data_IF_391904531937
#
_entry.id   IF_391904531937
#
_cell.length_a   1.000
_cell.length_b   1.000
_cell.length_c   1.000
_cell.angle_alpha   90.00
_cell.angle_beta   90.00
_cell.angle_gamma   90.00
#
_symmetry.space_group_name_H-M   'P 1'
#
loop_
_entity.id
_entity.type
_entity.pdbx_description
1 polymer ?
#
# COMPACT_ATOMS: atom_id res chain seq x y z
N UNK A 1 5.00 -5.04 -38.98
CA UNK A 1 4.92 -4.71 -37.38
C UNK A 1 4.13 -4.31 -36.67
N UNK A 2 2.93 -4.42 -36.95
CA UNK A 2 1.82 -4.04 -36.85
C UNK A 2 1.60 -3.81 -35.03
N UNK A 3 1.53 -4.80 -34.87
CA UNK A 3 1.53 -5.52 -33.20
C UNK A 3 2.34 -4.41 -32.30
N UNK A 4 3.15 -4.58 -32.88
CA UNK A 4 4.54 -3.52 -32.07
C UNK A 4 4.18 -1.73 -32.31
N UNK A 5 3.86 -1.45 -32.86
CA UNK A 5 3.15 -0.07 -33.49
C UNK A 5 2.07 0.12 -33.07
N UNK A 6 1.20 -1.01 -32.07
CA UNK A 6 -0.08 -0.62 -31.93
C UNK A 6 0.47 -0.93 -30.21
N UNK A 7 1.17 -1.91 -29.85
CA UNK A 7 1.40 -1.78 -28.23
C UNK A 7 2.36 -1.30 -27.67
N UNK A 8 3.18 -0.12 -28.23
CA UNK A 8 3.97 0.80 -27.79
C UNK A 8 3.63 1.91 -27.39
N UNK A 9 4.05 2.33 -26.06
CA UNK A 9 4.14 2.87 -24.74
C UNK A 9 3.66 4.33 -25.59
N UNK A 10 2.20 4.74 -25.49
CA UNK A 10 1.57 5.84 -25.51
C UNK A 10 0.12 6.26 -25.03
N UNK A 11 -0.16 7.69 -24.96
CA UNK A 11 -1.28 8.47 -24.19
C UNK A 11 -2.47 7.32 -25.01
N UNK A 12 -3.69 7.36 -24.29
CA UNK A 12 -4.85 5.85 -24.46
C UNK A 12 -6.02 6.09 -24.13
N UNK A 13 -6.93 6.29 -24.59
CA UNK A 13 -8.51 6.09 -23.52
C UNK A 13 -8.12 5.03 -22.69
N UNK A 14 -8.44 5.37 -21.24
CA UNK A 14 -8.17 4.46 -20.50
C UNK A 14 -9.54 4.44 -19.21
N UNK A 15 -10.39 3.56 -19.06
CA UNK A 15 -11.79 3.69 -17.79
C UNK A 15 -10.72 3.95 -16.82
N UNK A 16 -11.26 4.57 -16.01
CA UNK A 16 -10.46 5.00 -14.82
C UNK A 16 -11.97 5.08 -13.48
N UNK A 17 -11.69 4.57 -12.46
CA UNK A 17 -12.40 4.25 -11.51
C UNK A 17 -12.83 5.44 -10.99
N UNK A 18 -14.24 5.86 -10.46
CA UNK A 18 -13.87 7.36 -9.71
C UNK A 18 -13.28 7.28 -8.22
N UNK A 19 -13.66 5.78 -7.53
CA UNK A 19 -13.71 5.77 -5.97
C UNK A 19 -12.08 5.45 -5.88
N UNK A 20 -11.49 5.23 -7.15
CA UNK A 20 -9.68 5.33 -6.55
C UNK A 20 -9.42 6.24 -7.07
N UNK A 21 -9.51 7.16 -8.00
CA UNK A 21 -9.33 8.62 -7.79
C UNK A 21 -9.48 9.91 -6.43
N UNK A 22 -10.41 9.25 -6.07
CA UNK A 22 -11.63 9.91 -4.75
C UNK A 22 -11.73 9.43 -4.14
N UNK A 23 -10.53 8.41 -3.06
CA UNK A 23 -11.27 7.54 -2.30
C UNK A 23 -11.37 8.07 -0.52
N UNK A 24 -11.46 9.52 -0.81
CA UNK A 24 -12.11 10.48 0.48
C UNK A 24 -13.85 10.53 0.22
N UNK A 25 -14.09 10.12 -0.94
CA UNK A 25 -15.53 10.43 -0.99
C UNK A 25 -16.48 9.25 -0.91
N UNK A 26 -16.51 8.71 -0.18
CA UNK A 26 -17.61 7.32 0.81
C UNK A 26 -18.83 7.46 0.33
N UNK A 27 -19.67 8.93 0.79
CA UNK A 27 -20.63 9.16 1.11
C UNK A 27 -21.55 9.16 -0.31
N UNK A 28 -21.09 9.22 -1.63
CA UNK A 28 -21.95 9.65 -2.84
C UNK A 28 -21.82 8.35 -3.95
N UNK A 29 -22.56 8.43 -4.59
CA UNK A 29 -22.73 7.36 -5.57
C UNK A 29 -22.40 7.84 -6.99
N UNK A 30 -21.60 7.49 -7.80
CA UNK A 30 -21.25 8.34 -8.97
C UNK A 30 -21.85 7.64 -10.28
N UNK A 31 -22.52 8.02 -11.28
CA UNK A 31 -23.13 7.73 -12.43
C UNK A 31 -22.59 7.92 -13.69
N UNK A 32 -21.60 7.82 -14.78
CA UNK A 32 -21.49 6.60 -14.33
C UNK A 32 -20.06 6.46 -13.60
N UNK A 33 -20.12 5.31 -12.90
CA UNK A 33 -18.79 5.25 -11.65
C UNK A 33 -17.26 5.32 -12.11
N UNK A 34 -17.37 5.00 -13.82
CA UNK A 34 -15.93 5.57 -14.51
C UNK A 34 -15.82 6.53 -15.12
N UNK A 35 -14.76 7.07 -15.65
CA UNK A 35 -14.85 7.90 -16.67
C UNK A 35 -13.56 7.39 -17.73
N UNK A 36 -13.72 8.34 -18.85
CA UNK A 36 -12.41 7.75 -20.26
C UNK A 36 -12.20 9.06 -19.64
N UNK A 37 -10.57 8.64 -19.76
CA UNK A 37 -9.65 9.74 -19.70
C UNK A 37 -8.12 9.48 -20.33
N UNK A 38 -7.25 9.86 -21.00
CA UNK A 38 -6.33 9.51 -21.52
C UNK A 38 -5.02 9.46 -20.36
N UNK A 39 -4.58 8.16 -20.65
CA UNK A 39 -3.47 7.71 -19.45
C UNK A 39 -2.53 7.21 -20.25
N UNK A 40 -1.03 6.98 -19.78
CA UNK A 40 0.03 6.49 -20.37
C UNK A 40 -0.32 4.92 -20.27
N UNK A 41 -0.34 4.22 -21.73
CA UNK A 41 -0.95 2.64 -21.65
C UNK A 41 0.21 1.81 -22.80
N UNK A 42 0.28 0.76 -22.47
CA UNK A 42 1.68 -0.20 -23.86
C UNK A 42 2.54 -0.45 -22.84
N UNK A 43 3.29 -1.91 -23.86
CA UNK A 43 4.62 -2.09 -23.58
C UNK A 43 6.08 -0.83 -23.76
N UNK A 44 6.88 -1.32 -23.30
CA UNK A 44 7.77 -0.18 -23.70
C UNK A 44 9.25 -1.98 -23.86
N UNK A 45 10.32 -1.75 -24.74
CA UNK A 45 11.38 -2.44 -25.43
C UNK A 45 11.45 -3.51 -24.35
N UNK A 46 12.07 -3.53 -23.22
CA UNK A 46 12.37 -3.52 -21.84
C UNK A 46 11.94 -4.03 -20.88
N UNK A 47 11.19 -5.01 -19.80
CA UNK A 47 10.67 -5.24 -18.85
C UNK A 47 11.28 -4.39 -17.97
N UNK A 48 12.31 -3.99 -17.74
CA UNK A 48 13.11 -2.81 -16.83
C UNK A 48 12.82 -1.63 -16.88
N UNK A 49 11.62 -1.15 -17.63
CA UNK A 49 11.21 -0.04 -18.13
C UNK A 49 9.53 -0.38 -17.68
N UNK A 50 9.41 1.15 -17.47
CA UNK A 50 8.03 1.56 -17.09
C UNK A 50 7.45 2.44 -18.00
N UNK A 51 6.22 2.74 -18.80
CA UNK A 51 5.38 4.11 -19.15
C UNK A 51 5.41 4.35 -18.63
N UNK A 52 5.62 5.62 -18.09
CA UNK A 52 5.09 6.87 -17.43
C UNK A 52 4.80 7.73 -18.08
N UNK A 53 4.25 8.94 -17.57
CA UNK A 53 3.79 10.09 -18.21
C UNK A 53 4.71 10.97 -18.14
N UNK A 54 4.79 12.00 -18.75
CA UNK A 54 6.12 13.00 -18.95
C UNK A 54 5.62 14.53 -18.94
N UNK A 55 4.47 14.51 -19.03
CA UNK A 55 3.45 15.67 -19.39
C UNK A 55 2.08 15.52 -18.73
N UNK A 56 1.31 15.96 -18.03
CA UNK A 56 0.27 16.01 -17.96
C UNK A 56 -1.05 16.95 -17.58
N UNK A 57 -1.74 16.87 -18.02
CA UNK A 57 -2.93 18.10 -17.91
C UNK A 57 -4.31 17.93 -16.99
N UNK A 58 -4.95 18.89 -16.50
CA UNK A 58 -6.25 18.27 -15.76
C UNK A 58 -7.23 18.44 -17.00
N UNK A 59 -8.42 17.87 -16.54
CA UNK A 59 -9.46 17.79 -17.75
C UNK A 59 -10.80 17.53 -16.44
N UNK A 60 -11.84 18.83 -16.54
CA UNK A 60 -12.80 18.90 -15.70
C UNK A 60 -14.04 18.08 -16.35
N UNK A 61 -14.69 16.45 -16.07
CA UNK A 61 -15.38 16.16 -16.52
C UNK A 61 -17.16 15.90 -15.55
N UNK A 62 -18.36 16.08 -16.00
CA UNK A 62 -19.31 15.80 -15.74
C UNK A 62 -19.96 14.79 -15.05
N UNK A 63 -20.46 14.28 -14.10
CA UNK A 63 -21.00 13.13 -13.65
C UNK A 63 -21.90 13.54 -13.07
N UNK A 64 -23.35 12.41 -12.77
CA UNK A 64 -24.19 12.60 -11.92
C UNK A 64 -23.85 12.12 -10.44
N UNK A 65 -24.00 12.29 -9.40
CA UNK A 65 -23.37 12.24 -7.99
C UNK A 65 -25.03 11.76 -7.49
N UNK A 66 -25.10 11.33 -6.94
CA UNK A 66 -26.34 10.55 -5.85
C UNK A 66 -26.03 10.71 -4.58
N UNK A 67 -26.82 11.41 -3.44
CA UNK A 67 -26.81 11.05 -2.08
C UNK A 67 -27.72 10.02 -1.70
N UNK A 68 -27.66 9.01 -0.93
CA UNK A 68 -28.90 8.13 -0.04
C UNK A 68 -29.77 8.22 -0.93
N UNK A 69 -29.95 7.88 -2.36
CA UNK A 69 -31.29 7.66 -2.86
C UNK A 69 -32.02 8.65 -3.11
N UNK A 70 -31.68 10.17 -2.91
CA UNK A 70 -32.99 11.04 -2.20
C UNK A 70 -32.84 12.49 -4.16
N UNK A 71 -31.63 12.48 -4.01
CA UNK A 71 -31.50 13.61 -5.18
C UNK A 71 -29.97 13.49 -5.89
N UNK A 72 -30.67 13.54 -7.21
CA UNK A 72 -29.88 13.11 -8.36
C UNK A 72 -28.94 14.84 -8.68
N UNK A 73 -27.43 14.94 -8.84
CA UNK A 73 -27.12 16.78 -9.15
C UNK A 73 -26.16 16.28 -10.34
N UNK A 74 -25.89 17.25 -11.16
CA UNK A 74 -24.54 17.25 -11.95
C UNK A 74 -23.33 17.68 -10.93
N UNK A 75 -22.12 17.16 -11.41
CA UNK A 75 -21.19 17.29 -10.48
C UNK A 75 -20.18 17.24 -11.47
N UNK A 76 -19.26 18.14 -10.89
CA UNK A 76 -17.81 18.18 -12.04
C UNK A 76 -16.77 17.59 -10.81
N UNK A 77 -16.33 17.09 -11.60
CA UNK A 77 -14.59 15.93 -10.80
C UNK A 77 -13.39 16.49 -11.82
N UNK A 78 -12.39 16.88 -11.30
CA UNK A 78 -11.07 16.94 -12.23
C UNK A 78 -10.15 15.71 -12.34
N UNK A 79 -9.54 15.23 -13.44
CA UNK A 79 -9.05 14.04 -13.97
C UNK A 79 -7.46 14.69 -14.45
N UNK A 80 -6.50 13.98 -13.69
CA UNK A 80 -5.04 13.95 -14.63
C UNK A 80 -5.26 13.22 -15.82
N UNK A 81 -5.17 13.82 -16.83
CA UNK A 81 -5.02 13.35 -18.09
C UNK A 81 -3.33 13.38 -18.44
N UNK A 82 -2.94 12.36 -19.20
CA UNK A 82 -1.47 11.89 -19.41
C UNK A 82 -1.61 12.79 -21.27
N UNK A 83 -0.37 13.75 -21.52
CA UNK A 83 -0.39 14.26 -22.96
C UNK A 83 0.60 13.67 -23.73
N UNK A 84 1.70 12.98 -22.62
CA UNK A 84 3.21 12.84 -22.99
C UNK A 84 3.64 11.39 -22.55
N UNK A 85 4.23 10.71 -23.27
CA UNK A 85 4.55 9.42 -22.60
C UNK A 85 6.14 8.67 -22.86
N UNK A 86 6.58 8.18 -21.83
CA UNK A 86 8.09 7.87 -21.95
C UNK A 86 7.96 6.31 -21.35
N UNK A 87 9.27 5.90 -22.09
CA UNK A 87 9.80 4.51 -21.38
C UNK A 87 11.10 4.79 -20.03
N UNK A 88 10.29 4.75 -18.73
CA UNK A 88 11.76 4.95 -17.99
C UNK A 88 12.17 3.72 -17.13
N UNK A 89 13.53 3.87 -16.33
CA UNK A 89 13.47 2.77 -15.60
C UNK A 89 12.86 2.45 -14.47
N UNK A 90 12.19 1.79 -14.19
CA UNK A 90 11.44 1.44 -13.15
C UNK A 90 12.89 1.78 -12.03
N UNK A 91 12.40 2.78 -11.03
CA UNK A 91 13.08 2.60 -9.55
C UNK A 91 12.76 1.38 -8.93
N UNK A 92 13.77 0.94 -8.79
CA UNK A 92 13.88 -0.13 -8.11
C UNK A 92 13.63 0.54 -6.50
N UNK A 93 12.21 0.39 -6.73
CA UNK A 93 11.66 0.13 -4.87
C UNK A 93 12.17 -0.72 -4.18
N UNK A 94 13.17 -0.61 -3.12
CA UNK A 94 13.60 -1.34 -2.38
C UNK A 94 12.79 -1.71 -1.17
N UNK A 95 12.10 -2.68 -1.70
CA UNK A 95 10.90 -3.54 -0.58
C UNK A 95 12.15 -3.34 0.45
N UNK A 96 11.72 -2.73 1.35
CA UNK A 96 11.99 -2.67 2.74
C UNK A 96 12.53 -4.35 2.88
N UNK A 97 13.39 -4.74 3.01
CA UNK A 97 13.45 -6.39 3.41
C UNK A 97 13.43 -6.27 4.52
N UNK A 98 11.19 -7.20 5.11
CA UNK A 98 10.90 -7.44 6.08
C UNK A 98 12.37 -7.69 6.89
N UNK A 99 12.20 -6.88 8.04
CA UNK A 99 13.46 -6.74 9.41
C UNK A 99 14.48 -7.68 9.27
N UNK A 100 15.56 -7.68 8.91
CA UNK A 100 16.33 -9.18 9.24
C UNK A 100 17.03 -9.11 10.71
N UNK A 101 15.83 -9.13 12.06
CA UNK A 101 16.41 -9.36 12.83
C UNK A 101 16.33 -10.90 13.35
N UNK A 102 17.66 -11.27 13.94
CA UNK A 102 17.30 -12.91 14.14
C UNK A 102 16.21 -12.77 15.38
N UNK A 103 15.67 -13.75 15.43
CA UNK A 103 14.99 -13.84 16.35
C UNK A 103 15.46 -14.57 17.88
N UNK A 104 15.22 -14.11 18.94
CA UNK A 104 15.47 -13.67 20.34
C UNK A 104 15.57 -15.44 20.84
N UNK A 105 15.07 -16.10 20.30
CA UNK A 105 14.82 -17.59 20.80
C UNK A 105 14.60 -18.38 20.03
N UNK A 106 14.78 -19.55 19.42
CA UNK A 106 14.38 -20.52 18.14
C UNK A 106 13.26 -21.39 19.05
N UNK A 107 13.71 -21.53 20.06
CA UNK A 107 12.67 -22.83 21.31
C UNK A 107 11.90 -22.11 21.85
N UNK A 108 12.06 -20.89 22.26
CA UNK A 108 11.25 -19.79 23.19
C UNK A 108 10.55 -18.46 22.68
N UNK A 109 10.06 -18.14 21.06
CA UNK A 109 9.75 -17.27 20.65
C UNK A 109 8.84 -16.49 21.76
N UNK A 110 7.81 -17.27 21.99
CA UNK A 110 6.55 -16.74 22.94
C UNK A 110 6.56 -15.78 24.23
N UNK A 111 7.98 -16.49 24.75
CA UNK A 111 8.38 -15.73 25.61
C UNK A 111 9.24 -14.51 25.91
N UNK A 112 9.30 -13.83 24.64
CA UNK A 112 10.23 -12.60 24.54
C UNK A 112 9.34 -11.73 23.47
N UNK A 113 9.80 -10.18 23.41
CA UNK A 113 9.41 -8.86 22.70
C UNK A 113 10.56 -8.72 22.06
N UNK A 114 10.76 -8.38 20.72
CA UNK A 114 11.47 -7.96 20.09
C UNK A 114 11.28 -6.48 19.47
N UNK A 115 11.90 -5.78 19.58
CA UNK A 115 11.91 -4.58 19.32
C UNK A 115 11.79 -3.90 17.54
N UNK A 116 11.35 -4.19 16.88
CA UNK A 116 11.29 -4.33 15.57
C UNK A 116 12.42 -3.41 14.28
N UNK A 117 12.63 -2.01 15.55
CA UNK A 117 13.66 -1.03 14.61
C UNK A 117 14.98 -1.60 15.66
N UNK A 118 15.33 -1.75 16.65
CA UNK A 118 16.73 -1.84 17.52
C UNK A 118 16.98 -3.67 17.70
N UNK A 119 16.32 -4.44 17.37
CA UNK A 119 16.06 -6.24 17.31
C UNK A 119 16.62 -6.43 18.69
N UNK A 120 15.89 -5.30 19.64
CA UNK A 120 16.34 -5.85 21.45
C UNK A 120 15.58 -6.95 21.15
N UNK A 121 15.96 -7.81 22.73
CA UNK A 121 15.19 -8.68 23.21
C UNK A 121 14.99 -8.11 24.18
N UNK A 122 13.56 -8.60 24.89
CA UNK A 122 13.33 -8.25 26.41
C UNK A 122 12.37 -9.10 26.57
N UNK A 123 12.20 -10.18 28.25
CA UNK A 123 11.01 -10.49 28.63
C UNK A 123 10.05 -10.14 28.19
N UNK A 124 8.66 -10.93 28.30
CA UNK A 124 7.21 -10.38 27.90
C UNK A 124 6.70 -10.63 29.29
N UNK A 125 7.33 -11.48 30.18
CA UNK A 125 7.06 -11.04 31.49
C UNK A 125 7.73 -10.14 32.64
N UNK A 126 7.24 -9.16 33.62
CA UNK A 126 7.87 -8.84 34.32
C UNK A 126 8.06 -9.35 35.93
N UNK A 127 8.74 -8.86 36.65
CA UNK A 127 9.03 -9.70 37.63
C UNK A 127 7.85 -9.54 38.66
N UNK A 128 7.14 -8.24 38.48
CA UNK A 128 5.84 -7.73 39.29
C UNK A 128 4.88 -9.00 38.63
N UNK A 129 4.76 -9.57 37.67
CA UNK A 129 3.46 -10.15 37.07
C UNK A 129 4.01 -12.04 37.32
N UNK A 130 5.43 -12.03 37.65
CA UNK A 130 5.82 -13.33 37.72
C UNK A 130 5.20 -13.47 39.56
N UNK A 131 5.49 -12.52 40.38
CA UNK A 131 5.26 -12.46 41.79
C UNK A 131 3.82 -12.48 42.33
N UNK A 132 2.95 -12.15 41.39
CA UNK A 132 1.57 -11.76 41.75
C UNK A 132 1.25 -14.06 41.69
N UNK A 133 2.42 -14.55 40.65
CA UNK A 133 1.65 -16.18 41.14
C UNK A 133 2.56 -16.94 41.66
N UNK A 134 3.47 -16.41 42.89
CA UNK A 134 4.16 -16.40 43.67
C UNK A 134 5.58 -17.34 43.32
N UNK A 135 5.84 -16.39 41.76
CA UNK A 135 7.09 -17.08 41.27
C UNK A 135 7.88 -15.82 40.63
N UNK A 136 8.72 -16.21 40.68
CA UNK A 136 9.97 -15.28 40.13
C UNK A 136 10.38 -15.53 38.67
N UNK A 137 10.65 -13.86 37.75
CA UNK A 137 11.13 -14.19 36.78
C UNK A 137 12.53 -14.92 36.72
N UNK A 138 13.01 -15.69 35.89
CA UNK A 138 14.22 -16.22 35.10
C UNK A 138 14.55 -14.86 33.52
N UNK A 139 15.51 -14.12 34.16
CA UNK A 139 15.25 -13.15 33.20
C UNK A 139 16.33 -13.75 32.16
N UNK A 140 16.90 -14.77 32.28
CA UNK A 140 17.71 -15.64 31.18
C UNK A 140 16.53 -16.53 30.44
N UNK A 141 15.94 -16.90 30.66
CA UNK A 141 15.05 -17.86 30.12
C UNK A 141 13.72 -17.13 29.82
N UNK A 142 13.04 -16.08 30.40
CA UNK A 142 12.53 -15.42 30.30
C UNK A 142 10.55 -16.30 31.11
N UNK A 143 11.16 -17.09 32.19
CA UNK A 143 9.97 -17.89 32.68
C UNK A 143 10.05 -17.58 33.89
N UNK A 144 8.47 -17.37 34.51
CA UNK A 144 8.26 -17.81 36.08
C UNK A 144 8.25 -19.06 36.53
N UNK A 145 9.46 -18.77 37.12
CA UNK A 145 10.01 -19.97 37.90
C UNK A 145 9.54 -20.42 38.99
N UNK A 146 9.51 -21.14 39.98
CA UNK A 146 9.20 -21.35 41.31
C UNK A 146 10.65 -20.88 42.11
N UNK A 147 10.82 -20.16 42.92
CA UNK A 147 11.73 -19.83 44.11
C UNK A 147 12.64 -21.27 44.13
N UNK A 148 13.91 -20.79 43.72
CA UNK A 148 14.71 -21.98 44.22
C UNK A 148 15.17 -22.07 45.76
N UNK A 149 14.40 -22.92 46.76
CA UNK A 149 14.67 -22.87 48.32
C UNK A 149 16.45 -23.22 48.54
#
# INVERSE_FOLDING_TARGET
MEVYNKSVCRTRETLVDIYKEYPDDTEHTYHPSCVVVMRCAGCCPDEALECVPTETRNVTLEVIRTRQHVQQSKYQLSFTEHTKCECKPKQEVKVKKENHCEPCSERRKRLYVQDPITCKCSCKFTQLQCKSRQLELNERTCRCDKPRR
#
